data_IF_427315701570
#
_entry.id   IF_427315701570
#
_cell.length_a   1.000
_cell.length_b   1.000
_cell.length_c   1.000
_cell.angle_alpha   90.00
_cell.angle_beta   90.00
_cell.angle_gamma   90.00
#
_symmetry.space_group_name_H-M   'P 1'
#
loop_
_entity.id
_entity.type
_entity.pdbx_description
1 polymer ?
#
# COMPACT_ATOMS: atom_id res chain seq x y z
N UNK A 1 7.10 2.35 26.80
CA UNK A 1 6.35 3.65 25.67
C UNK A 1 6.27 3.04 24.83
N UNK A 2 5.15 2.46 24.23
CA UNK A 2 5.34 1.61 23.10
C UNK A 2 5.00 3.33 21.92
N UNK A 3 6.38 2.54 21.10
CA UNK A 3 6.22 4.34 20.39
C UNK A 3 5.55 3.72 18.75
N UNK A 4 4.86 5.33 18.84
CA UNK A 4 3.59 4.95 18.00
C UNK A 4 4.38 4.80 16.42
N UNK A 5 3.69 3.87 15.89
CA UNK A 5 4.66 3.51 14.35
C UNK A 5 3.40 3.72 13.83
N UNK A 6 3.69 4.71 12.47
CA UNK A 6 2.93 4.93 10.97
C UNK A 6 3.42 4.85 9.81
N UNK A 7 2.60 4.65 8.77
CA UNK A 7 3.10 4.59 7.43
C UNK A 7 3.94 5.85 6.98
N UNK A 8 5.00 5.47 6.73
CA UNK A 8 6.11 6.48 6.18
C UNK A 8 5.64 7.33 4.95
N UNK A 9 4.91 6.24 3.98
CA UNK A 9 4.70 7.12 2.98
C UNK A 9 2.96 7.31 2.85
N UNK A 10 2.49 8.40 2.25
CA UNK A 10 0.65 8.37 1.91
C UNK A 10 0.98 7.45 0.51
N UNK A 11 0.17 6.59 1.08
CA UNK A 11 -0.42 5.17 -0.09
C UNK A 11 -1.82 5.38 -0.51
N UNK A 12 -2.12 5.36 -2.16
CA UNK A 12 -3.37 5.16 -2.59
C UNK A 12 -3.62 3.35 -2.26
N UNK A 13 -4.98 3.94 -1.38
CA UNK A 13 -6.13 2.62 -0.71
C UNK A 13 -5.22 2.31 0.40
N UNK A 14 -4.86 3.02 1.00
CA UNK A 14 -4.29 3.30 2.49
C UNK A 14 -5.04 2.84 4.03
N UNK A 15 -5.72 1.62 4.00
CA UNK A 15 -6.88 0.71 4.75
C UNK A 15 -6.62 1.77 5.89
N UNK A 16 -6.68 2.87 6.52
CA UNK A 16 -6.54 3.52 8.01
C UNK A 16 -8.48 3.61 8.23
N UNK A 17 -9.14 3.97 7.03
CA UNK A 17 -10.43 4.12 7.25
C UNK A 17 -11.27 2.37 7.47
N UNK A 18 -10.71 1.49 6.75
CA UNK A 18 -10.94 0.07 7.08
C UNK A 18 -10.76 -0.20 8.04
N UNK A 19 -9.44 0.07 9.09
CA UNK A 19 -9.04 -0.39 10.48
C UNK A 19 -10.05 -1.32 11.37
N UNK A 20 -10.70 -0.26 11.58
CA UNK A 20 -12.50 -0.65 12.44
C UNK A 20 -13.08 -1.86 11.64
N UNK A 21 -13.41 -1.47 10.87
CA UNK A 21 -14.00 -2.74 9.87
C UNK A 21 -13.08 -4.50 9.72
N UNK A 22 -11.55 -3.74 9.61
CA UNK A 22 -10.54 -5.04 9.49
C UNK A 22 -10.66 -5.69 11.08
N UNK A 23 -10.54 -5.15 12.46
CA UNK A 23 -10.59 -5.42 13.20
C UNK A 23 -11.42 -6.10 13.71
N UNK A 24 -12.66 -5.70 13.68
CA UNK A 24 -13.76 -6.44 14.17
C UNK A 24 -14.17 -7.74 13.03
N UNK A 25 -13.41 -8.18 12.19
CA UNK A 25 -13.16 -9.44 11.38
C UNK A 25 -11.73 -9.90 11.40
N UNK A 26 -11.12 -9.53 12.04
CA UNK A 26 -9.72 -10.45 12.18
C UNK A 26 -10.00 -12.00 12.57
N UNK A 27 -9.27 -12.79 12.24
CA UNK A 27 -9.57 -14.42 12.57
C UNK A 27 -9.63 -14.63 13.94
N UNK A 28 -10.16 -15.31 14.76
CA UNK A 28 -10.21 -15.97 15.94
C UNK A 28 -8.73 -15.95 16.87
N UNK A 29 -8.17 -17.46 15.86
CA UNK A 29 -6.87 -18.13 15.90
C UNK A 29 -5.90 -16.69 15.83
N UNK A 30 -6.17 -15.20 15.42
CA UNK A 30 -4.92 -14.23 15.93
C UNK A 30 -5.18 -13.68 17.10
N UNK A 31 -6.68 -13.67 17.46
CA UNK A 31 -6.84 -13.46 18.72
C UNK A 31 -6.66 -13.54 19.59
N UNK A 32 -6.47 -15.65 19.92
CA UNK A 32 -6.81 -16.12 20.41
C UNK A 32 -5.02 -16.30 20.40
N UNK A 33 -3.77 -16.28 19.66
CA UNK A 33 -2.66 -16.32 19.90
C UNK A 33 -2.14 -17.57 18.81
N UNK A 34 -2.82 -18.44 18.23
CA UNK A 34 -2.92 -19.60 17.56
C UNK A 34 -1.74 -18.95 16.49
N UNK A 35 -2.13 -18.07 15.46
CA UNK A 35 -2.02 -17.39 14.74
C UNK A 35 -0.25 -16.71 15.34
N UNK A 36 0.67 -17.76 14.32
CA UNK A 36 2.35 -16.77 14.18
C UNK A 36 2.71 -15.87 13.57
N UNK A 37 2.53 -16.06 12.58
CA UNK A 37 3.19 -15.56 11.53
C UNK A 37 1.95 -14.18 10.72
N UNK A 38 2.81 -13.49 9.92
CA UNK A 38 1.68 -12.33 9.49
C UNK A 38 2.47 -12.03 8.01
N UNK A 39 1.53 -12.20 6.89
CA UNK A 39 2.14 -12.32 5.92
C UNK A 39 1.44 -10.30 4.68
N UNK A 40 1.85 -9.78 4.05
CA UNK A 40 1.16 -8.81 3.53
C UNK A 40 2.05 -9.04 2.08
N UNK A 41 1.37 -9.79 1.13
CA UNK A 41 1.77 -9.86 -0.56
C UNK A 41 1.47 -8.83 -1.00
N UNK A 42 0.97 -7.85 -1.07
CA UNK A 42 0.37 -5.98 -1.57
C UNK A 42 0.86 -4.77 -0.17
N UNK A 43 2.25 -4.63 0.31
CA UNK A 43 2.36 -4.43 1.72
C UNK A 43 1.37 -2.44 1.65
N UNK A 44 2.22 -1.99 0.35
CA UNK A 44 1.98 -0.88 0.10
C UNK A 44 2.16 0.40 0.90
N UNK A 45 1.74 0.74 1.57
CA UNK A 45 2.01 1.82 2.47
C UNK A 45 2.33 1.40 4.15
N UNK A 46 1.72 -0.04 4.54
CA UNK A 46 2.03 -0.83 5.70
C UNK A 46 0.31 -0.40 6.56
N UNK A 47 -0.43 0.04 6.23
CA UNK A 47 -0.77 0.33 6.98
C UNK A 47 -1.53 -0.15 8.16
N UNK A 48 -1.85 -1.38 7.88
CA UNK A 48 -2.53 -2.58 8.35
C UNK A 48 -1.02 -3.42 9.02
N UNK A 49 0.05 -3.51 8.51
CA UNK A 49 1.24 -4.12 9.15
C UNK A 49 1.27 -3.42 10.72
N UNK A 50 1.94 -2.01 10.41
CA UNK A 50 2.01 -1.21 11.63
C UNK A 50 0.99 -1.12 12.59
N UNK A 51 -0.13 -1.10 12.24
CA UNK A 51 -1.48 -1.49 13.23
C UNK A 51 -1.53 -2.72 14.14
N UNK A 52 -1.40 -4.06 13.19
CA UNK A 52 -1.07 -4.87 13.85
C UNK A 52 0.42 -5.35 14.21
N UNK A 53 1.13 -5.14 14.26
CA UNK A 53 2.72 -5.19 15.16
C UNK A 53 2.31 -4.37 16.33
N UNK A 54 1.24 -3.23 16.21
CA UNK A 54 1.41 -2.44 17.48
C UNK A 54 0.37 -3.44 18.85
N UNK A 55 -0.13 -4.32 18.57
CA UNK A 55 -1.55 -4.61 19.18
C UNK A 55 -0.65 -6.60 19.41
N UNK A 56 -0.33 -7.65 18.45
CA UNK A 56 -0.61 -8.61 18.42
C UNK A 56 1.90 -9.12 17.87
N UNK A 57 1.80 -10.13 18.89
CA UNK A 57 3.35 -10.49 18.48
C UNK A 57 3.32 -11.62 17.50
N UNK A 58 4.12 -11.36 16.79
CA UNK A 58 4.34 -12.56 15.66
C UNK A 58 6.02 -12.89 15.65
N UNK A 59 5.85 -13.92 15.64
CA UNK A 59 7.21 -15.05 15.63
C UNK A 59 7.87 -14.66 13.88
N UNK A 60 7.20 -14.54 12.97
CA UNK A 60 7.50 -13.96 12.31
C UNK A 60 6.78 -13.20 11.01
N UNK A 61 7.14 -11.66 10.33
CA UNK A 61 6.05 -11.05 9.49
C UNK A 61 7.15 -11.36 7.85
N UNK A 62 6.36 -11.35 7.00
CA UNK A 62 7.08 -11.09 5.61
C UNK A 62 5.72 -10.34 4.85
N UNK A 63 6.57 -9.48 4.32
CA UNK A 63 5.91 -7.97 3.57
C UNK A 63 6.51 -8.29 2.26
N UNK A 64 5.74 -8.15 1.20
CA UNK A 64 6.40 -8.15 -0.43
C UNK A 64 5.37 -7.19 -0.85
N UNK A 65 6.12 -6.52 -2.33
CA UNK A 65 5.23 -5.64 -3.05
C UNK A 65 5.87 -5.62 -4.37
N UNK A 66 5.37 -5.27 -5.29
CA UNK A 66 5.80 -5.01 -6.99
C UNK A 66 6.39 -4.21 -7.13
N UNK A 67 6.56 -2.74 -6.24
CA UNK A 67 6.90 -1.69 -6.82
C UNK A 67 8.46 -1.83 -5.98
N UNK A 68 9.46 -1.55 -6.74
CA UNK A 68 10.45 -2.03 -6.55
C UNK A 68 11.55 -0.29 -5.89
N UNK A 69 10.82 1.12 -6.67
CA UNK A 69 11.16 1.99 -5.34
C UNK A 69 10.45 2.21 -4.30
N UNK A 70 9.26 1.62 -3.88
CA UNK A 70 8.24 1.38 -2.53
C UNK A 70 9.85 0.40 -1.72
N UNK A 71 9.93 -1.10 -2.06
CA UNK A 71 10.45 -1.71 -1.15
C UNK A 71 11.90 -1.21 -1.32
N UNK A 72 12.66 -0.72 -2.23
CA UNK A 72 14.28 0.06 -1.73
C UNK A 72 14.00 1.00 -0.53
N UNK A 73 12.97 1.83 -0.78
CA UNK A 73 12.76 2.63 -0.02
C UNK A 73 12.30 1.62 1.77
N UNK A 74 11.61 0.28 1.72
CA UNK A 74 11.60 -0.06 2.98
C UNK A 74 13.03 -0.75 3.53
N UNK A 75 13.91 -0.74 2.42
CA UNK A 75 15.12 -1.74 3.06
C UNK A 75 15.92 -0.67 2.99
N UNK A 76 16.01 0.68 2.76
CA UNK A 76 16.84 1.98 3.29
C UNK A 76 16.30 2.11 4.81
N UNK A 77 14.88 2.49 5.31
CA UNK A 77 14.65 2.76 6.23
C UNK A 77 15.17 1.58 7.29
N UNK A 78 14.98 -0.13 6.82
CA UNK A 78 15.27 -1.12 7.56
C UNK A 78 17.08 -1.05 7.92
N UNK A 79 17.74 -0.57 6.75
CA UNK A 79 19.09 -0.91 7.10
C UNK A 79 20.03 0.20 7.48
N UNK A 80 19.48 1.47 6.68
CA UNK A 80 20.35 2.90 7.17
C UNK A 80 19.55 3.82 7.14
N UNK A 81 18.68 3.86 7.70
CA UNK A 81 17.84 4.72 8.49
C UNK A 81 18.12 6.63 8.31
N UNK A 82 19.49 6.18 9.36
CA UNK A 82 20.22 7.74 9.16
C UNK A 82 20.73 8.24 7.88
N UNK A 83 21.29 7.43 7.10
CA UNK A 83 21.48 7.71 5.71
C UNK A 83 20.37 8.81 4.56
N UNK A 84 18.39 7.69 4.91
CA UNK A 84 18.10 8.72 4.62
C UNK A 84 17.80 9.65 4.69
N UNK A 85 17.45 10.15 6.07
CA UNK A 85 17.33 11.38 6.88
C UNK A 85 18.56 12.41 6.49
N UNK A 86 19.58 12.20 6.92
CA UNK A 86 21.16 12.75 6.31
C UNK A 86 20.94 13.67 5.29
N UNK A 87 20.21 12.76 4.16
CA UNK A 87 20.30 13.01 2.77
C UNK A 87 18.87 13.95 2.24
N UNK A 88 17.54 13.53 3.18
CA UNK A 88 16.64 14.60 2.96
C UNK A 88 16.62 16.04 3.41
N UNK A 89 16.41 16.00 4.91
CA UNK A 89 16.83 17.25 5.34
C UNK A 89 17.23 18.32 4.50
N UNK A 90 18.16 18.29 4.43
CA UNK A 90 19.01 19.06 2.99
C UNK A 90 17.68 19.88 1.82
N UNK A 91 17.35 18.72 1.53
CA UNK A 91 16.38 18.66 0.13
C UNK A 91 14.80 19.63 0.78
N UNK A 92 14.19 18.76 2.01
CA UNK A 92 13.22 19.35 2.83
C UNK A 92 13.58 20.50 3.23
N UNK A 93 15.07 20.98 3.98
CA UNK A 93 14.86 22.63 4.23
C UNK A 93 15.38 23.21 3.20
N UNK A 94 15.86 23.06 2.09
CA UNK A 94 15.93 24.16 0.59
C UNK A 94 14.67 24.38 0.69
N UNK A 95 13.43 22.90 0.46
CA UNK A 95 11.89 23.73 -0.38
C UNK A 95 11.68 24.56 0.68
N UNK A 96 11.33 24.23 1.97
CA UNK A 96 10.49 24.74 3.15
C UNK A 96 11.20 26.19 2.93
N UNK A 97 12.24 26.49 2.43
CA UNK A 97 12.43 28.21 2.92
C UNK A 97 12.22 28.98 1.46
N UNK A 98 11.58 28.35 0.30
CA UNK A 98 10.95 28.69 -0.73
C UNK A 98 9.59 29.14 -0.70
N UNK A 99 9.53 30.09 -1.53
CA UNK A 99 7.92 30.94 -1.81
C UNK A 99 7.37 29.26 -2.25
N UNK A 100 5.84 29.83 -2.74
CA UNK A 100 5.25 28.66 -3.87
C UNK A 100 5.50 28.51 -5.09
N UNK A 101 5.77 29.99 -5.87
CA UNK A 101 6.43 29.85 -7.18
C UNK A 101 8.10 28.69 -7.05
N UNK A 102 8.82 29.16 -6.63
CA UNK A 102 10.05 28.19 -6.48
C UNK A 102 9.79 26.84 -5.88
N UNK A 103 8.68 26.57 -5.06
CA UNK A 103 8.96 25.28 -4.63
C UNK A 103 7.99 24.40 -5.67
N UNK A 104 7.33 24.78 -6.07
CA UNK A 104 6.72 24.33 -7.78
C UNK A 104 7.89 23.85 -8.21
N UNK A 105 9.08 24.94 -8.83
CA UNK A 105 9.86 24.87 -9.79
C UNK A 105 10.83 23.71 -9.75
N UNK A 106 11.61 24.03 -8.07
CA UNK A 106 12.01 22.69 -7.44
C UNK A 106 11.45 21.20 -7.09
N UNK A 107 10.34 21.39 -7.16
CA UNK A 107 9.64 19.89 -7.12
C UNK A 107 9.31 19.20 -8.13
N UNK A 108 9.46 19.87 -9.80
CA UNK A 108 9.84 19.37 -10.52
C UNK A 108 10.60 19.14 -11.31
N UNK A 109 12.29 19.71 -10.72
CA UNK A 109 13.49 19.55 -11.13
C UNK A 109 14.12 18.64 -10.45
N UNK A 110 13.56 17.98 -8.92
CA UNK A 110 14.10 16.55 -7.95
C UNK A 110 13.11 15.61 -9.07
N UNK A 111 11.82 15.88 -9.39
CA UNK A 111 11.04 15.38 -10.35
C UNK A 111 11.72 14.65 -11.43
N UNK A 112 12.39 15.29 -12.34
CA UNK A 112 13.38 15.42 -13.31
C UNK A 112 14.45 13.99 -13.24
N UNK A 113 14.80 14.67 -12.17
CA UNK A 113 16.56 13.74 -11.19
C UNK A 113 15.89 12.23 -10.68
N UNK A 114 14.62 12.51 -10.06
CA UNK A 114 14.13 11.22 -9.54
C UNK A 114 14.02 10.28 -11.14
N UNK A 115 13.68 10.82 -12.06
CA UNK A 115 12.75 9.74 -13.23
C UNK A 115 14.32 9.30 -13.75
N UNK A 116 15.03 10.31 -13.76
CA UNK A 116 16.80 10.08 -14.32
C UNK A 116 17.77 8.66 -13.39
N UNK A 117 17.31 9.21 -11.89
CA UNK A 117 18.15 8.46 -11.35
C UNK A 117 18.16 6.56 -11.49
N UNK A 118 19.14 5.83 -11.29
CA UNK A 118 19.35 5.06 -10.89
C UNK A 118 18.40 3.76 -10.19
N UNK A 119 17.16 2.90 -10.07
CA UNK A 119 16.66 2.31 -9.67
C UNK A 119 17.44 1.43 -8.52
N UNK A 120 16.93 1.36 -6.92
CA UNK A 120 17.97 0.40 -5.86
C UNK A 120 18.90 1.66 -5.33
N UNK A 121 19.53 2.23 -6.29
CA UNK A 121 20.41 4.03 -5.56
C UNK A 121 19.24 4.66 -4.18
N UNK A 122 20.50 5.07 -3.40
CA UNK A 122 19.94 5.31 -1.80
C UNK A 122 19.13 7.12 -2.42
N UNK A 123 19.72 7.52 -3.27
CA UNK A 123 19.31 8.87 -3.94
C UNK A 123 17.82 8.70 -4.57
N UNK A 124 17.61 7.29 -5.05
CA UNK A 124 16.23 7.07 -5.26
C UNK A 124 14.90 7.39 -4.32
N UNK A 125 15.28 6.85 -3.52
CA UNK A 125 14.53 6.08 -2.16
C UNK A 125 14.17 7.82 -1.48
N UNK A 126 15.69 8.89 -1.64
CA UNK A 126 15.67 10.36 -0.76
C UNK A 126 14.48 10.57 -1.81
N UNK A 127 14.55 10.80 -3.03
CA UNK A 127 13.71 11.67 -4.07
C UNK A 127 12.47 11.12 -4.14
N UNK A 128 12.09 9.65 -3.83
CA UNK A 128 10.77 9.13 -3.80
C UNK A 128 10.20 9.73 -2.37
N UNK A 129 10.55 9.58 -1.30
CA UNK A 129 9.86 10.04 -0.25
C UNK A 129 9.77 11.56 -0.59
N UNK A 130 10.72 12.47 -0.33
CA UNK A 130 10.17 13.66 -1.02
C UNK A 130 9.41 13.90 -1.98
N UNK A 131 9.30 13.29 -3.01
CA UNK A 131 7.92 13.44 -3.78
C UNK A 131 6.72 13.02 -3.38
N UNK A 132 6.78 11.69 -2.56
CA UNK A 132 5.46 10.94 -1.77
C UNK A 132 4.84 12.75 -1.15
N UNK A 133 5.95 12.96 -0.23
CA UNK A 133 5.42 14.14 1.07
C UNK A 133 4.71 15.20 0.05
N UNK A 134 5.44 15.75 -1.33
CA UNK A 134 5.41 16.79 -1.86
C UNK A 134 3.99 17.25 -2.94
N UNK A 135 3.65 16.04 -3.76
CA UNK A 135 2.92 15.98 -4.71
C UNK A 135 1.26 15.64 -4.67
N UNK A 136 0.80 15.70 -5.39
CA UNK A 136 -0.69 15.68 -5.24
C UNK A 136 -1.25 14.09 -4.50
N UNK A 137 -2.11 14.49 -3.44
CA UNK A 137 -2.44 13.32 -2.43
C UNK A 137 -1.77 12.08 -2.49
N UNK A 138 -0.07 12.50 -2.50
CA UNK A 138 0.58 11.46 -2.44
C UNK A 138 0.70 9.93 -2.83
N UNK A 139 0.13 10.81 -4.21
CA UNK A 139 -0.07 9.13 -4.88
C UNK A 139 1.20 8.80 -6.02
N UNK A 140 1.18 7.14 -6.19
CA UNK A 140 2.40 6.88 -6.79
C UNK A 140 1.77 6.40 -8.27
N UNK A 141 2.14 7.08 -10.07
CA UNK A 141 2.17 6.71 -10.46
C UNK A 141 2.82 7.18 -11.65
N UNK A 142 3.04 6.43 -12.35
CA UNK A 142 4.20 6.39 -13.83
C UNK A 142 3.08 6.62 -15.03
N UNK A 143 4.24 6.95 -16.32
CA UNK A 143 3.76 6.51 -17.52
C UNK A 143 3.61 5.58 -18.03
N UNK A 144 3.43 5.38 -19.22
CA UNK A 144 4.24 4.19 -20.15
C UNK A 144 5.63 4.13 -20.40
N UNK A 145 6.98 5.09 -19.88
CA UNK A 145 8.04 5.27 -20.10
C UNK A 145 8.35 4.60 -18.57
N UNK A 146 7.34 4.17 -17.84
CA UNK A 146 7.83 4.46 -16.29
C UNK A 146 8.32 5.25 -15.55
N UNK A 147 7.96 6.20 -15.81
CA UNK A 147 8.26 7.83 -15.31
C UNK A 147 7.22 8.39 -14.23
N UNK A 148 7.82 8.89 -12.78
CA UNK A 148 6.80 9.56 -12.31
C UNK A 148 6.22 10.60 -12.67
N UNK A 149 4.76 10.59 -12.83
CA UNK A 149 4.25 11.89 -13.17
C UNK A 149 3.24 12.39 -12.55
N UNK A 150 3.72 12.23 -11.45
CA UNK A 150 2.12 13.12 -10.28
C UNK A 150 2.64 14.75 -10.73
N UNK A 151 1.84 15.31 -10.81
CA UNK A 151 2.22 16.72 -10.52
C UNK A 151 2.20 17.42 -8.38
N UNK A 152 2.75 18.71 -8.71
CA UNK A 152 2.81 19.24 -7.49
C UNK A 152 1.76 19.38 -6.18
N UNK A 153 1.51 19.32 -5.24
CA UNK A 153 0.50 18.84 -4.38
C UNK A 153 -0.05 20.51 -3.58
N UNK A 154 1.46 20.99 -3.36
CA UNK A 154 1.16 22.72 -3.03
C UNK A 154 0.34 23.14 -1.52
N UNK A 155 1.28 21.67 -0.56
CA UNK A 155 1.00 21.89 1.08
C UNK A 155 1.73 23.14 1.39
N UNK A 156 1.16 23.57 2.19
CA UNK A 156 1.23 24.61 2.79
C UNK A 156 2.69 24.31 4.01
N UNK A 157 2.03 23.57 4.73
CA UNK A 157 3.52 23.03 5.61
C UNK A 157 3.43 21.34 6.13
N UNK A 158 4.32 20.55 4.59
CA UNK A 158 4.17 19.19 4.27
C UNK A 158 5.44 18.79 5.10
N UNK A 159 4.97 17.93 6.56
CA UNK A 159 5.59 16.75 6.76
C UNK A 159 7.20 15.77 6.20
N UNK A 160 7.60 16.50 5.53
CA UNK A 160 8.84 15.66 4.62
C UNK A 160 9.64 14.80 5.21
N UNK A 161 9.96 15.29 6.66
CA UNK A 161 11.14 14.33 7.33
C UNK A 161 9.85 14.55 9.08
N UNK A 162 10.23 12.75 8.92
CA UNK A 162 9.49 12.58 10.55
C UNK A 162 10.51 12.07 10.58
N UNK A 163 11.31 12.31 11.96
CA UNK A 163 12.68 11.88 12.13
C UNK A 163 12.33 10.57 13.27
N UNK A 164 11.38 11.25 13.85
CA UNK A 164 11.04 10.09 14.97
C UNK A 164 10.12 9.09 14.08
N UNK A 165 8.88 9.23 13.80
CA UNK A 165 8.74 7.82 13.30
C UNK A 165 9.40 6.89 12.40
N UNK A 166 10.49 8.02 11.25
CA UNK A 166 11.53 6.78 10.43
C UNK A 166 12.46 6.03 11.37
N UNK A 167 13.07 6.50 12.45
CA UNK A 167 13.20 5.48 13.87
C UNK A 167 12.87 4.83 14.29
N UNK A 168 11.63 5.19 14.74
CA UNK A 168 10.67 4.17 15.23
C UNK A 168 10.42 2.96 14.19
N UNK A 169 9.86 2.71 12.55
CA UNK A 169 9.39 2.30 11.90
C UNK A 169 10.85 1.55 11.37
N UNK A 170 11.95 2.23 11.37
CA UNK A 170 13.51 1.24 11.28
C UNK A 170 13.39 0.40 12.40
N UNK A 171 13.10 0.50 13.47
CA UNK A 171 13.63 -0.36 14.40
C UNK A 171 12.03 -1.64 14.41
N UNK A 172 10.93 -1.20 14.09
CA UNK A 172 9.83 -2.04 13.79
C UNK A 172 10.51 -3.00 12.55
N UNK A 173 11.00 -2.52 11.33
CA UNK A 173 10.99 -3.23 10.44
C UNK A 173 12.82 -4.55 10.73
N UNK A 174 13.48 -3.79 11.69
CA UNK A 174 14.21 -5.06 11.93
C UNK A 174 14.41 -6.67 12.38
N UNK A 175 13.06 -7.03 12.52
CA UNK A 175 12.62 -8.49 12.15
C UNK A 175 11.91 -8.97 11.17
N UNK A 176 11.61 -7.77 9.98
CA UNK A 176 10.43 -8.08 8.90
C UNK A 176 11.56 -8.80 7.73
N UNK A 177 10.88 -9.59 7.32
CA UNK A 177 11.56 -10.32 5.99
C UNK A 177 10.85 -9.36 5.05
N UNK A 178 11.52 -8.81 4.34
CA UNK A 178 10.79 -7.70 2.95
C UNK A 178 11.64 -8.43 2.08
N UNK A 179 10.43 -9.26 0.74
CA UNK A 179 10.40 -9.54 -0.43
C UNK A 179 9.87 -8.38 -1.59
N UNK A 180 10.48 -8.64 -3.20
CA UNK A 180 10.18 -7.94 -4.18
C UNK A 180 9.95 -8.52 -5.10
N UNK A 181 8.54 -8.45 -5.28
CA UNK A 181 8.19 -9.11 -6.92
C UNK A 181 6.86 -9.32 -7.11
N UNK A 182 6.12 -10.50 -7.88
CA UNK A 182 4.86 -11.18 -7.46
C UNK A 182 4.56 -11.44 -6.31
N UNK A 183 3.13 -11.06 -6.30
CA UNK A 183 2.47 -11.70 -4.67
C UNK A 183 2.30 -13.30 -4.47
N UNK A 184 2.89 -14.28 -5.51
CA UNK A 184 3.20 -15.14 -5.16
C UNK A 184 4.55 -15.77 -4.79
N UNK A 185 5.15 -15.01 -4.44
CA UNK A 185 6.31 -15.21 -3.58
C UNK A 185 6.39 -15.38 -2.76
N UNK A 186 5.29 -15.13 -1.72
CA UNK A 186 5.27 -15.42 -0.26
C UNK A 186 4.78 -17.04 -0.22
N UNK A 187 4.20 -17.53 -1.34
CA UNK A 187 4.37 -19.09 -0.92
C UNK A 187 4.69 -19.85 0.32
N UNK A 188 5.93 -19.84 0.05
CA UNK A 188 6.81 -20.57 0.33
C UNK A 188 6.77 -20.42 2.14
N UNK A 189 6.12 -19.53 2.42
CA UNK A 189 6.38 -18.31 4.26
C UNK A 189 5.01 -19.30 4.98
N UNK A 190 4.16 -19.46 4.06
CA UNK A 190 2.49 -19.68 4.47
C UNK A 190 2.43 -21.54 5.19
N UNK A 191 2.16 -21.46 5.95
CA UNK A 191 1.42 -22.25 6.75
C UNK A 191 -0.18 -22.29 7.42
N UNK A 192 -0.23 -23.19 7.98
CA UNK A 192 -1.76 -22.96 8.86
C UNK A 192 -1.78 -22.17 10.42
N UNK A 193 -0.45 -21.73 11.06
CA UNK A 193 -0.37 -20.72 11.79
C UNK A 193 0.20 -19.35 11.19
N UNK A 194 -0.64 -18.94 9.96
CA UNK A 194 -0.29 -17.54 8.87
C UNK A 194 -1.45 -17.34 9.00
N UNK A 195 -1.59 -15.75 8.76
CA UNK A 195 -2.50 -15.07 8.74
C UNK A 195 -2.38 -14.19 7.33
N UNK A 196 -2.85 -14.15 6.17
CA UNK A 196 -2.36 -13.39 5.25
C UNK A 196 -3.48 -12.35 4.94
N UNK A 197 -3.28 -10.90 4.72
CA UNK A 197 -3.82 -9.90 4.25
C UNK A 197 -3.35 -9.39 3.24
N UNK A 198 -4.81 -9.49 1.74
CA UNK A 198 -4.17 -9.06 0.48
C UNK A 198 -4.82 -7.90 0.48
N UNK A 199 -4.26 -6.83 -0.24
CA UNK A 199 -4.68 -5.46 -0.36
C UNK A 199 -3.91 -5.43 -1.78
N UNK A 200 -4.93 -5.82 -3.27
CA UNK A 200 -4.37 -5.52 -4.40
C UNK A 200 -4.80 -4.07 -5.00
N UNK A 201 -3.99 -3.86 -6.14
CA UNK A 201 -4.77 -2.61 -6.84
C UNK A 201 -6.28 -3.49 -7.08
N UNK A 202 -7.31 -2.36 -6.99
CA UNK A 202 -8.13 -2.31 -7.12
C UNK A 202 -9.21 -2.76 -8.78
N UNK A 203 -9.59 -3.55 -8.92
CA UNK A 203 -10.69 -3.79 -10.65
C UNK A 203 -11.01 -2.34 -11.19
N UNK A 204 -10.46 -1.73 -12.17
CA UNK A 204 -11.09 -0.40 -12.24
C UNK A 204 -12.51 -1.06 -12.99
N UNK A 205 -13.50 0.59 -12.15
CA UNK A 205 -14.64 0.00 -12.17
C UNK A 205 -15.34 0.73 -13.22
N UNK A 206 -14.35 1.54 -14.46
CA UNK A 206 -15.00 1.85 -15.52
C UNK A 206 -14.80 1.56 -16.80
N UNK A 207 -15.47 1.41 -17.96
CA UNK A 207 -15.26 0.54 -18.84
C UNK A 207 -14.42 1.62 -20.50
N UNK A 208 -14.75 2.77 -19.93
CA UNK A 208 -13.49 4.02 -20.20
C UNK A 208 -12.31 3.76 -19.74
N UNK A 209 -11.70 3.59 -18.58
CA UNK A 209 -10.06 3.63 -18.63
C UNK A 209 -9.60 1.75 -18.98
N UNK A 210 -10.81 0.40 -19.38
CA UNK A 210 -10.17 -0.53 -19.49
C UNK A 210 -9.69 -0.28 -20.62
N UNK A 211 -10.13 0.38 -21.84
CA UNK A 211 -10.04 0.35 -23.62
C UNK A 211 -8.57 0.97 -23.73
N UNK A 212 -7.83 1.73 -22.67
CA UNK A 212 -6.61 2.56 -23.01
C UNK A 212 -5.24 2.24 -22.60
N UNK A 213 -5.11 1.32 -21.67
CA UNK A 213 -4.34 0.67 -20.97
C UNK A 213 -4.08 -0.75 -21.36
N UNK A 214 -3.18 -0.75 -22.54
CA UNK A 214 -2.43 -2.27 -22.66
C UNK A 214 -1.15 -1.77 -22.11
N UNK A 215 -0.74 -1.36 -20.85
CA UNK A 215 0.57 -1.48 -20.35
C UNK A 215 0.83 -2.66 -19.46
N UNK A 216 1.53 -3.46 -19.70
CA UNK A 216 2.23 -4.29 -19.33
C UNK A 216 2.33 -4.42 -17.79
N UNK A 217 2.21 -3.65 -17.00
CA UNK A 217 2.23 -3.24 -15.36
C UNK A 217 0.98 -2.82 -14.88
N UNK A 218 -0.16 -3.35 -15.22
CA UNK A 218 -1.75 -2.71 -14.46
C UNK A 218 -2.24 -4.11 -14.47
N UNK A 219 -2.47 -4.47 -12.96
CA UNK A 219 -3.19 -5.50 -12.17
C UNK A 219 -4.72 -5.82 -12.82
N UNK A 220 -4.97 -6.30 -13.55
CA UNK A 220 -6.20 -6.09 -14.87
C UNK A 220 -7.21 -7.69 -13.99
N UNK A 221 -7.84 -7.97 -14.60
CA UNK A 221 -8.96 -9.38 -14.25
C UNK A 221 -8.06 -10.23 -14.70
N UNK A 222 -7.13 -10.43 -15.23
CA UNK A 222 -6.39 -12.19 -15.44
C UNK A 222 -5.91 -11.65 -13.81
N UNK A 223 -4.79 -10.70 -13.75
CA UNK A 223 -4.41 -10.73 -12.52
C UNK A 223 -5.11 -11.28 -11.57
N UNK A 224 -6.54 -10.44 -11.24
CA UNK A 224 -7.48 -10.59 -10.21
C UNK A 224 -8.11 -12.59 -10.32
N UNK A 225 -8.02 -12.74 -11.03
CA UNK A 225 -8.33 -14.43 -11.62
C UNK A 225 -6.90 -15.16 -11.08
N UNK A 226 -5.94 -14.87 -11.19
CA UNK A 226 -4.59 -15.29 -10.59
C UNK A 226 -4.50 -14.87 -9.40
N UNK A 227 -4.82 -14.12 -8.51
CA UNK A 227 -5.05 -13.88 -7.71
C UNK A 227 -6.07 -14.60 -6.60
N UNK A 228 -6.94 -14.96 -7.00
CA UNK A 228 -8.34 -15.74 -6.81
C UNK A 228 -7.57 -17.14 -6.49
N UNK A 229 -6.98 -17.91 -7.44
CA UNK A 229 -6.50 -18.94 -7.55
C UNK A 229 -4.92 -19.26 -6.77
N UNK A 230 -4.00 -18.25 -6.21
CA UNK A 230 -3.95 -17.97 -5.28
C UNK A 230 -4.38 -17.96 -3.98
N UNK A 231 -5.18 -17.50 -3.77
CA UNK A 231 -6.03 -17.37 -2.66
C UNK A 231 -6.41 -18.89 -1.80
N UNK A 232 -7.04 -19.59 -3.13
CA UNK A 232 -7.57 -21.13 -3.19
C UNK A 232 -6.71 -21.94 -2.44
N UNK A 233 -4.88 -21.29 -3.24
CA UNK A 233 -3.98 -21.95 -2.70
C UNK A 233 -3.29 -22.11 -1.88
N UNK A 234 -3.50 -21.16 -0.98
CA UNK A 234 -3.48 -20.63 0.47
C UNK A 234 -4.08 -21.36 1.05
N UNK A 235 -5.22 -20.78 1.32
CA UNK A 235 -6.84 -21.99 2.12
C UNK A 235 -6.33 -23.40 2.39
N UNK A 236 -5.80 -23.91 1.14
CA UNK A 236 -5.89 -25.32 1.42
C UNK A 236 -4.38 -25.65 2.14
N UNK A 237 -3.78 -24.63 2.07
CA UNK A 237 -2.57 -24.95 3.40
C UNK A 237 -2.94 -24.35 4.79
N UNK A 238 -3.90 -24.25 5.17
CA UNK A 238 -5.01 -24.02 5.94
C UNK A 238 -4.71 -22.51 7.10
N UNK A 239 -3.97 -21.50 6.08
CA UNK A 239 -3.81 -20.64 6.37
C UNK A 239 -5.09 -19.19 6.42
N UNK A 240 -5.40 -19.01 7.37
CA UNK A 240 -6.04 -17.44 7.68
C UNK A 240 -6.28 -16.38 6.26
N UNK A 241 -6.97 -15.93 5.72
CA UNK A 241 -6.90 -15.11 4.66
C UNK A 241 -8.19 -14.26 5.16
N UNK A 242 -7.48 -13.06 4.79
CA UNK A 242 -8.24 -11.77 4.50
C UNK A 242 -8.04 -10.94 3.22
N UNK A 243 -9.02 -10.83 2.26
CA UNK A 243 -8.89 -10.06 0.65
C UNK A 243 -9.73 -8.37 1.33
N UNK A 244 -9.22 -7.37 0.55
CA UNK A 244 -9.65 -6.20 0.41
C UNK A 244 -10.25 -5.73 -1.23
N UNK A 245 -11.36 -5.47 -1.45
CA UNK A 245 -11.07 -4.98 -2.82
C UNK A 245 -12.07 -3.97 -2.79
N UNK A 246 -12.08 -3.44 -4.30
CA UNK A 246 -13.51 -2.37 -4.67
C UNK A 246 -14.72 -3.42 -4.89
N UNK A 247 -16.39 -3.16 -4.47
CA UNK A 247 -17.28 -3.86 -5.31
C UNK A 247 -17.97 -3.30 -6.52
N UNK A 248 -17.54 -3.93 -7.46
CA UNK A 248 -18.38 -3.36 -8.70
C UNK A 248 -19.39 -3.15 -8.73
N UNK A 249 -19.97 -3.75 -7.85
CA UNK A 249 -21.84 -3.41 -7.62
C UNK A 249 -22.21 -2.05 -7.30
N UNK A 250 -21.15 -1.20 -6.96
CA UNK A 250 -20.95 0.47 -6.98
C UNK A 250 -21.77 0.97 -8.18
N UNK A 251 -20.91 0.37 -9.31
CA UNK A 251 -21.08 0.85 -10.72
C UNK A 251 -22.27 0.00 -11.92
N UNK A 252 -22.29 -1.30 -11.37
CA UNK A 252 -23.19 -2.49 -11.99
C UNK A 252 -23.73 -3.20 -11.07
N UNK A 253 -24.76 -3.59 -10.70
CA UNK A 253 -25.29 -3.91 -10.01
C UNK A 253 -25.39 -5.86 -10.29
N UNK A 254 -25.10 -5.91 -11.47
CA UNK A 254 -25.35 -6.76 -12.22
C UNK A 254 -23.50 -7.93 -11.71
N UNK A 255 -22.82 -7.03 -12.00
CA UNK A 255 -21.08 -7.08 -12.20
C UNK A 255 -21.02 -8.14 -10.70
N UNK A 256 -20.83 -9.48 -10.70
CA UNK A 256 -20.75 -10.68 -10.05
C UNK A 256 -19.27 -11.11 -9.98
N UNK A 257 -18.48 -10.51 -10.57
CA UNK A 257 -17.12 -10.44 -10.70
C UNK A 257 -16.47 -11.37 -9.74
N UNK A 258 -15.81 -9.94 -8.34
CA UNK A 258 -15.93 -11.11 -7.52
C UNK A 258 -16.57 -11.90 -6.50
N UNK A 259 -18.28 -12.09 -6.53
CA UNK A 259 -18.87 -12.86 -5.99
C UNK A 259 -18.32 -14.24 -6.80
N UNK A 260 -18.39 -14.57 -8.36
CA UNK A 260 -17.75 -15.64 -8.76
C UNK A 260 -16.50 -16.40 -8.40
N UNK A 261 -15.62 -15.01 -8.06
CA UNK A 261 -14.49 -15.82 -8.20
C UNK A 261 -14.17 -16.21 -6.40
N UNK A 262 -14.71 -15.75 -5.74
CA UNK A 262 -14.79 -15.69 -4.08
C UNK A 262 -16.01 -16.55 -3.45
N UNK A 263 -16.91 -16.83 -4.41
CA UNK A 263 -18.07 -17.52 -3.87
C UNK A 263 -18.11 -18.59 -2.46
N UNK A 264 -17.28 -19.47 -2.58
CA UNK A 264 -16.77 -20.26 -1.58
C UNK A 264 -16.24 -19.73 -0.43
N UNK A 265 -16.11 -18.69 -0.84
CA UNK A 265 -15.75 -17.91 1.19
C UNK A 265 -16.62 -16.87 1.59
N UNK A 266 -16.73 -16.50 2.75
CA UNK A 266 -17.47 -15.16 2.88
C UNK A 266 -17.24 -14.06 2.63
N UNK A 267 -18.30 -13.22 1.85
CA UNK A 267 -18.08 -12.06 0.90
C UNK A 267 -18.42 -10.57 1.62
N UNK A 268 -18.56 -10.02 2.65
CA UNK A 268 -18.83 -9.13 3.09
C UNK A 268 -18.34 -7.64 2.48
N UNK A 269 -19.83 -7.23 2.39
CA UNK A 269 -19.85 -5.85 1.92
C UNK A 269 -19.86 -4.84 3.07
N UNK A 270 -18.79 -3.76 2.92
CA UNK A 270 -18.49 -2.81 4.04
C UNK A 270 -18.96 -1.25 3.58
N UNK A 271 -19.44 -0.60 4.23
CA UNK A 271 -19.97 0.96 3.45
C UNK A 271 -18.78 1.69 4.12
N UNK A 272 -18.03 2.26 2.91
CA UNK A 272 -16.74 3.06 2.85
C UNK A 272 -17.89 4.76 2.74
N UNK A 273 -16.73 5.74 3.28
CA UNK A 273 -17.48 6.97 2.98
C UNK A 273 -16.16 7.35 2.00
N UNK A 274 -16.45 7.49 0.53
CA UNK A 274 -15.53 8.82 -0.45
C UNK A 274 -15.24 10.02 -0.02
N UNK A 275 -14.12 10.38 0.23
CA UNK A 275 -14.12 11.76 0.68
C UNK A 275 -13.67 12.68 -0.33
N UNK A 276 -13.71 11.76 -1.54
CA UNK A 276 -13.11 12.29 -3.34
C UNK A 276 -14.51 12.58 -3.85
N UNK A 277 -14.82 13.46 -4.40
CA UNK A 277 -15.99 13.47 -5.42
C UNK A 277 -16.21 15.16 -5.29
N UNK A 278 -15.74 15.55 -6.38
CA UNK A 278 -16.06 17.58 -6.70
C UNK A 278 -17.61 17.69 -7.13
N UNK A 279 -18.31 16.79 -6.90
CA UNK A 279 -19.60 17.59 -7.70
C UNK A 279 -20.71 16.69 -6.21
N UNK A 280 -21.68 17.12 -5.98
CA UNK A 280 -22.41 17.16 -4.51
C UNK A 280 -23.37 16.14 -4.82
N UNK A 281 -23.93 16.11 -5.82
CA UNK A 281 -25.30 15.26 -6.39
C UNK A 281 -24.50 13.20 -6.21
N UNK A 282 -23.46 13.00 -6.40
CA UNK A 282 -23.07 11.76 -5.78
C UNK A 282 -22.55 11.09 -4.81
N UNK A 283 -23.09 11.60 -3.56
CA UNK A 283 -22.94 11.45 -2.49
C UNK A 283 -23.68 10.22 -1.69
N UNK A 284 -23.57 9.02 -2.38
CA UNK A 284 -23.92 7.46 -1.78
C UNK A 284 -22.54 6.65 -1.30
N UNK A 285 -22.96 6.21 0.13
CA UNK A 285 -22.11 5.21 0.61
C UNK A 285 -21.79 4.33 -0.90
N UNK A 286 -20.53 4.27 -0.99
CA UNK A 286 -19.86 3.34 -1.74
C UNK A 286 -19.95 1.92 -0.93
N UNK A 287 -19.91 0.53 -1.43
CA UNK A 287 -19.04 -0.61 -0.36
C UNK A 287 -17.61 -0.94 -0.87
N UNK A 288 -16.98 -1.81 -0.28
CA UNK A 288 -16.09 -2.17 -0.52
C UNK A 288 -15.93 -3.72 -0.33
N UNK A 289 -15.46 -4.59 -0.69
CA UNK A 289 -15.46 -5.94 -0.75
C UNK A 289 -14.67 -6.28 0.50
N UNK A 290 -14.89 -7.35 1.67
CA UNK A 290 -14.12 -7.50 2.35
C UNK A 290 -14.15 -9.22 2.60
N UNK A 291 -13.14 -9.87 1.97
CA UNK A 291 -13.49 -11.49 1.25
C UNK A 291 -12.42 -12.61 3.02
N UNK A 292 -13.07 -13.47 3.60
CA UNK A 292 -12.55 -14.24 4.73
C UNK A 292 -12.93 -15.79 4.39
N UNK A 293 -12.01 -16.34 4.35
CA UNK A 293 -12.15 -18.08 4.60
C UNK A 293 -12.35 -18.56 6.09
N UNK A 294 -12.66 -17.75 6.94
CA UNK A 294 -13.33 -18.50 8.40
C UNK A 294 -14.50 -17.20 9.23
#
# INVERSE_FOLDING_TARGET
MKNDISPFVKWAGGKRQLLPTINENLPKDLINGDIKKYIEPFVGGGALLFHLMQRYEFQEIIINDYNTDLINLYRLIKYDVNKLIDKLEPISDEYLKLDNEKRTEYYYSIREIFNRTPSGSIDKSVYFLFLNKTCFNGLYRVNSNNEFNVPHGRYKNPMIVDVENLLNVSKALSGIKILHGDFTQVLDYVDEKTFVYFDPPYRPLNSTSSFTSYSSNEFNDSDQIRLASFYDLLHEKGAKLMLSNSDPKNIDEDDEFFDRLYGKYNIIRVKAKRVINSKSNGRGSISELLIKNY
#
